data_IF_139946532115
#
_entry.id   IF_139946532115
#
_cell.length_a   1.000
_cell.length_b   1.000
_cell.length_c   1.000
_cell.angle_alpha   90.00
_cell.angle_beta   90.00
_cell.angle_gamma   90.00
#
_symmetry.space_group_name_H-M   'P 1'
#
loop_
_entity.id
_entity.type
_entity.pdbx_description
1 polymer ?
#
# COMPACT_ATOMS: atom_id res chain seq x y z
N UNK A 1 4.42 9.99 2.82
CA UNK A 1 3.45 11.12 3.35
C UNK A 1 4.22 11.78 4.75
N UNK A 2 3.65 13.12 4.17
CA UNK A 2 4.04 14.40 5.93
C UNK A 2 3.17 15.26 5.26
N UNK A 3 3.03 15.74 6.55
CA UNK A 3 2.46 17.54 6.56
C UNK A 3 3.01 18.32 7.14
N UNK A 4 2.66 19.66 6.97
CA UNK A 4 3.65 20.83 7.13
C UNK A 4 4.03 20.29 9.17
N UNK A 5 3.15 19.82 9.44
CA UNK A 5 3.84 19.56 11.33
C UNK A 5 5.12 18.58 10.92
N UNK A 6 5.80 17.85 10.30
CA UNK A 6 6.01 16.93 10.16
C UNK A 6 5.74 15.80 10.51
N UNK A 7 4.71 15.36 10.47
CA UNK A 7 4.14 13.67 10.80
C UNK A 7 3.78 13.30 9.52
N UNK A 8 4.67 12.19 9.46
CA UNK A 8 5.21 11.00 8.52
C UNK A 8 4.49 9.76 9.04
N UNK A 9 4.17 9.43 7.51
CA UNK A 9 3.64 8.09 7.07
C UNK A 9 4.27 7.34 6.26
N UNK A 10 4.41 5.95 5.91
CA UNK A 10 4.97 5.39 5.19
C UNK A 10 4.38 4.10 4.82
N UNK A 11 4.32 3.63 3.02
CA UNK A 11 2.98 3.29 2.73
C UNK A 11 3.96 2.35 1.83
N UNK A 12 3.48 0.52 2.15
CA UNK A 12 4.61 -0.29 1.73
C UNK A 12 5.72 -0.07 1.63
N UNK A 13 6.64 -0.22 2.38
CA UNK A 13 7.92 -0.38 2.17
C UNK A 13 8.37 -1.22 2.20
N UNK A 14 8.98 -0.95 0.85
CA UNK A 14 10.06 -2.44 0.34
C UNK A 14 11.29 -2.15 0.14
N UNK A 15 12.13 -1.28 1.17
CA UNK A 15 13.53 -1.17 1.14
C UNK A 15 14.09 -2.05 1.76
N UNK A 16 15.08 -3.13 1.55
CA UNK A 16 15.29 -3.78 1.62
C UNK A 16 17.17 -4.49 2.14
N UNK A 17 18.07 -3.86 1.70
CA UNK A 17 19.32 -3.86 1.27
C UNK A 17 20.03 -2.55 2.63
N UNK A 18 20.76 -2.69 3.01
CA UNK A 18 21.47 -1.56 3.56
C UNK A 18 21.48 0.07 2.70
N UNK A 19 21.93 -0.37 1.67
CA UNK A 19 21.60 1.42 1.06
C UNK A 19 20.69 1.91 0.72
N UNK A 20 19.33 1.30 0.35
CA UNK A 20 18.23 1.63 0.83
C UNK A 20 17.59 1.77 1.80
N UNK A 21 17.81 1.03 2.84
CA UNK A 21 17.44 1.94 4.24
C UNK A 21 18.20 3.09 4.62
N UNK A 22 19.51 3.17 4.14
CA UNK A 22 20.03 4.22 4.60
C UNK A 22 19.60 5.84 4.00
N UNK A 23 19.39 5.07 2.58
CA UNK A 23 18.77 6.50 1.99
C UNK A 23 17.54 7.31 2.22
N UNK A 24 16.85 6.16 2.73
CA UNK A 24 15.58 6.45 2.94
C UNK A 24 15.29 7.41 4.40
N UNK A 25 15.94 6.59 5.35
CA UNK A 25 16.79 7.37 7.10
C UNK A 25 17.29 8.66 6.88
N UNK A 26 18.13 9.00 5.72
CA UNK A 26 19.03 9.88 5.49
C UNK A 26 18.02 10.91 5.16
N UNK A 27 16.49 10.40 4.10
CA UNK A 27 15.61 11.28 3.49
C UNK A 27 14.60 12.29 4.98
N UNK A 28 14.44 10.91 5.57
CA UNK A 28 13.34 11.32 6.59
C UNK A 28 13.81 12.07 7.51
N UNK A 29 15.67 11.99 7.97
CA UNK A 29 16.26 12.85 8.70
C UNK A 29 16.34 14.28 7.86
N UNK A 30 16.86 14.79 7.00
CA UNK A 30 16.67 16.11 6.04
C UNK A 30 15.63 16.56 6.35
N UNK A 31 14.49 16.07 5.65
CA UNK A 31 13.26 16.65 6.29
C UNK A 31 12.81 17.08 7.54
N UNK A 32 13.40 16.30 8.49
CA UNK A 32 12.53 16.39 9.71
C UNK A 32 11.58 15.76 10.01
N UNK A 33 11.24 14.88 9.36
CA UNK A 33 9.59 13.89 9.39
C UNK A 33 9.59 12.99 10.53
N UNK A 34 8.69 12.92 11.00
CA UNK A 34 8.39 12.38 12.27
C UNK A 34 7.64 10.89 12.12
N UNK A 35 7.88 10.00 11.91
CA UNK A 35 7.37 8.80 11.77
C UNK A 35 6.43 8.37 12.23
N UNK A 36 5.26 8.33 12.01
CA UNK A 36 3.70 7.97 13.03
C UNK A 36 3.42 6.46 12.63
N UNK A 37 3.13 6.14 11.33
CA UNK A 37 2.67 5.05 10.93
C UNK A 37 3.30 3.98 9.66
N UNK A 38 3.27 2.65 9.86
CA UNK A 38 3.87 1.95 8.53
C UNK A 38 1.99 1.53 8.38
N UNK A 39 1.58 2.10 6.97
CA UNK A 39 0.37 1.51 6.78
C UNK A 39 0.36 0.76 5.17
N UNK A 40 0.26 -0.26 5.15
CA UNK A 40 0.11 -1.60 3.87
C UNK A 40 -1.44 -1.74 3.56
N UNK A 41 -1.08 -1.46 2.28
CA UNK A 41 -1.81 -1.74 0.76
C UNK A 41 -2.50 -3.40 1.16
N UNK A 42 -1.48 -4.27 1.16
CA UNK A 42 -1.29 -5.75 0.99
C UNK A 42 0.44 -6.40 1.26
N UNK A 43 -0.03 -7.57 1.86
CA UNK A 43 1.36 -7.97 2.04
C UNK A 43 2.03 -9.00 1.32
N UNK A 44 2.10 -8.86 0.13
CA UNK A 44 3.24 -9.36 -0.73
C UNK A 44 4.55 -8.66 -0.53
N UNK A 45 5.25 -9.49 -0.41
CA UNK A 45 6.78 -9.73 0.27
C UNK A 45 7.53 -8.13 -0.47
N UNK A 46 7.46 -7.74 -1.59
CA UNK A 46 8.11 -6.23 -1.90
C UNK A 46 7.28 -5.34 -1.20
N UNK A 47 6.41 -5.22 -0.39
CA UNK A 47 5.20 -4.70 0.30
C UNK A 47 5.83 -4.39 1.44
N UNK A 48 6.21 -6.00 2.20
CA UNK A 48 6.73 -5.85 3.62
C UNK A 48 8.33 -5.98 4.01
N UNK A 49 9.18 -6.20 2.71
CA UNK A 49 10.43 -6.34 3.22
C UNK A 49 10.88 -5.12 3.76
N UNK A 50 10.62 -4.05 3.77
CA UNK A 50 10.91 -2.76 4.93
C UNK A 50 10.35 -2.42 6.27
N UNK A 51 9.20 -3.06 6.62
CA UNK A 51 8.42 -3.10 7.78
C UNK A 51 8.97 -3.06 9.15
N UNK A 52 9.84 -4.56 9.43
CA UNK A 52 10.47 -4.64 10.14
C UNK A 52 11.79 -3.80 10.78
N UNK A 53 12.50 -3.03 9.35
CA UNK A 53 12.88 -1.87 9.75
C UNK A 53 12.49 -0.79 10.16
N UNK A 54 11.19 -0.45 9.88
CA UNK A 54 10.58 0.96 10.13
C UNK A 54 9.93 0.73 11.69
N UNK A 55 9.56 -0.73 11.77
CA UNK A 55 9.08 -0.82 13.39
C UNK A 55 10.49 -0.98 14.25
N UNK A 56 11.46 -0.93 14.28
CA UNK A 56 13.07 -0.94 15.09
C UNK A 56 13.61 0.11 15.03
N UNK A 57 13.54 1.06 14.09
CA UNK A 57 14.31 2.15 13.92
C UNK A 57 13.33 3.40 14.62
N UNK A 58 11.94 3.32 14.28
CA UNK A 58 11.29 4.30 14.65
C UNK A 58 10.01 4.35 15.47
N UNK A 59 10.24 2.84 15.87
CA UNK A 59 9.02 2.43 16.91
C UNK A 59 7.72 2.61 16.44
N UNK A 60 7.02 2.37 15.39
CA UNK A 60 5.76 3.09 15.04
C UNK A 60 5.13 2.01 14.69
N UNK A 61 3.49 1.77 14.84
CA UNK A 61 3.24 0.78 14.53
C UNK A 61 2.57 0.40 13.32
N UNK A 62 2.47 -0.83 12.64
CA UNK A 62 2.12 -1.41 11.35
C UNK A 62 0.78 -1.92 11.45
N UNK A 63 0.10 -1.43 10.64
CA UNK A 63 -1.01 -1.63 9.85
C UNK A 63 -1.44 -2.43 8.78
N UNK A 64 -2.19 -3.90 8.87
CA UNK A 64 -2.25 -4.45 8.19
C UNK A 64 -3.77 -4.41 8.03
N UNK A 65 -4.30 -5.27 6.45
CA UNK A 65 -5.77 -5.91 7.18
C UNK A 65 -5.79 -7.31 7.21
N UNK A 66 -6.63 -7.68 8.10
CA UNK A 66 -7.00 -9.25 8.41
C UNK A 66 -6.49 -9.73 7.61
N UNK A 67 -7.37 -9.90 6.53
CA UNK A 67 -7.84 -10.83 5.53
C UNK A 67 -6.20 -10.98 4.73
N UNK A 68 -5.07 -10.29 4.75
CA UNK A 68 -4.02 -10.72 4.28
C UNK A 68 -3.04 -10.87 5.55
N UNK A 69 -3.63 -11.64 6.43
CA UNK A 69 -2.56 -12.65 7.63
C UNK A 69 -1.83 -13.94 6.99
N UNK A 70 -2.81 -14.63 6.42
CA UNK A 70 -2.06 -15.59 5.27
C UNK A 70 -0.63 -15.03 4.63
N UNK A 71 -1.01 -14.36 3.40
CA UNK A 71 0.07 -13.70 2.92
C UNK A 71 1.36 -13.15 3.82
N UNK A 72 1.42 -12.77 5.31
CA UNK A 72 2.10 -11.77 5.69
C UNK A 72 2.59 -13.59 6.50
N UNK A 73 2.25 -14.59 6.88
CA UNK A 73 2.58 -15.76 7.65
C UNK A 73 3.51 -16.23 6.88
N UNK A 74 3.30 -16.25 5.36
CA UNK A 74 3.97 -17.04 4.32
C UNK A 74 5.34 -16.12 3.77
N UNK A 75 4.76 -14.80 3.87
CA UNK A 75 6.32 -13.87 3.93
C UNK A 75 8.17 -14.03 3.91
N UNK A 76 8.25 -15.09 5.34
CA UNK A 76 9.41 -15.65 5.02
C UNK A 76 9.70 -16.71 4.08
N UNK A 77 8.80 -17.36 3.62
CA UNK A 77 8.58 -18.47 2.14
C UNK A 77 8.85 -17.83 0.87
N UNK A 78 8.01 -16.72 0.91
CA UNK A 78 8.38 -15.80 -0.71
C UNK A 78 9.81 -15.14 -0.48
N UNK A 79 10.13 -15.15 0.68
CA UNK A 79 11.79 -14.30 0.86
C UNK A 79 12.79 -15.04 0.03
N UNK A 80 12.75 -16.23 0.89
CA UNK A 80 13.85 -17.24 0.20
C UNK A 80 13.64 -17.61 -1.02
N UNK A 81 11.90 -17.87 -1.51
CA UNK A 81 12.01 -18.08 -3.18
C UNK A 81 12.72 -16.80 -4.00
N UNK A 82 12.29 -15.55 -3.70
CA UNK A 82 12.61 -14.36 -4.55
C UNK A 82 13.64 -13.75 -4.19
N UNK A 83 14.85 -14.65 -3.43
CA UNK A 83 16.34 -13.93 -2.95
C UNK A 83 16.60 -12.70 -1.52
N UNK A 84 15.68 -13.00 -1.34
CA UNK A 84 15.47 -11.93 -0.33
C UNK A 84 15.77 -12.59 1.33
N UNK A 85 17.47 -13.44 1.66
CA UNK A 85 17.27 -14.76 3.03
C UNK A 85 17.66 -13.51 4.01
N UNK A 86 17.63 -12.39 4.03
CA UNK A 86 17.80 -11.43 5.20
C UNK A 86 16.45 -11.04 5.77
N UNK A 87 15.60 -11.44 5.20
CA UNK A 87 14.06 -10.65 5.61
C UNK A 87 13.61 -10.87 6.93
N UNK A 88 13.22 -9.93 7.32
CA UNK A 88 12.93 -10.29 8.70
C UNK A 88 11.59 -10.18 9.05
N UNK A 89 10.82 -10.98 9.33
CA UNK A 89 9.39 -11.19 9.76
C UNK A 89 8.78 -9.80 10.51
N UNK A 90 7.50 -9.68 9.78
CA UNK A 90 6.96 -8.13 10.74
C UNK A 90 5.80 -9.08 11.69
N UNK A 91 5.62 -7.96 12.54
CA UNK A 91 4.46 -8.42 13.23
C UNK A 91 3.75 -7.23 13.30
N UNK A 92 2.03 -7.47 13.48
CA UNK A 92 1.14 -6.36 12.85
C UNK A 92 0.87 -5.67 14.29
N UNK A 93 0.48 -4.59 14.37
CA UNK A 93 0.00 -3.82 15.60
C UNK A 93 -0.74 -3.51 16.14
N UNK A 94 -1.83 -2.88 14.51
CA UNK A 94 -3.19 -2.95 14.40
C UNK A 94 -3.86 -3.36 13.02
N UNK A 95 -4.74 -4.41 13.57
CA UNK A 95 -5.81 -5.04 11.89
C UNK A 95 -6.68 -3.81 11.76
N UNK A 96 -6.14 -3.32 10.41
CA UNK A 96 -6.93 -2.43 10.25
C UNK A 96 -8.62 -2.37 9.53
N UNK A 97 -9.64 -2.21 9.16
CA UNK A 97 -10.63 -2.58 8.50
C UNK A 97 -11.72 -1.09 7.42
N UNK A 98 -12.40 -2.59 6.76
CA UNK A 98 -12.88 -1.40 5.75
C UNK A 98 -14.09 -0.28 5.97
N UNK A 99 -14.80 -0.09 7.83
CA UNK A 99 -15.44 0.50 7.65
C UNK A 99 -14.46 1.84 8.62
N UNK A 100 -13.07 1.92 9.16
CA UNK A 100 -12.23 2.90 9.19
C UNK A 100 -12.32 4.43 8.64
N UNK A 101 -11.54 4.76 9.48
CA UNK A 101 -10.53 5.92 8.98
C UNK A 101 -9.34 6.32 9.76
N UNK A 102 -8.75 6.59 9.40
CA UNK A 102 -7.22 6.76 10.06
C UNK A 102 -7.17 8.74 10.24
N UNK A 103 -6.67 8.69 10.98
CA UNK A 103 -6.34 10.32 11.19
C UNK A 103 -5.18 10.24 12.03
N UNK A 104 -4.26 11.08 10.84
CA UNK A 104 -2.84 11.26 11.45
C UNK A 104 -2.26 12.65 10.79
N UNK A 105 -1.85 13.73 12.12
CA UNK A 105 -1.84 14.78 11.60
C UNK A 105 -2.89 15.38 11.03
N UNK A 106 -2.38 16.37 9.73
CA UNK A 106 -3.42 17.15 8.89
C UNK A 106 -4.16 15.61 7.81
N UNK A 107 -3.81 14.64 7.94
CA UNK A 107 -4.51 13.32 6.95
C UNK A 107 -5.41 12.75 7.76
N UNK A 108 -6.51 12.76 6.91
CA UNK A 108 -7.90 11.85 7.23
C UNK A 108 -8.15 10.84 5.81
N UNK A 109 -7.50 9.68 6.66
CA UNK A 109 -7.45 8.75 5.62
C UNK A 109 -8.52 7.92 5.24
N UNK A 110 -9.19 7.85 4.62
CA UNK A 110 -10.39 6.55 4.00
C UNK A 110 -9.63 5.27 3.68
N UNK A 111 -10.25 3.92 4.25
CA UNK A 111 -9.86 2.98 4.42
C UNK A 111 -10.98 2.18 2.69
N UNK A 112 -10.74 1.78 1.63
CA UNK A 112 -11.27 1.55 0.82
C UNK A 112 -10.39 -0.20 0.19
N UNK A 113 -11.65 -0.81 0.55
CA UNK A 113 -11.46 -2.52 0.81
C UNK A 113 -11.47 -2.97 -0.47
N UNK A 114 -10.56 -3.24 -1.14
CA UNK A 114 -10.36 -3.47 -2.85
C UNK A 114 -9.84 -4.75 -2.98
N UNK A 115 -10.16 -6.32 -2.81
CA UNK A 115 -9.62 -7.60 -2.99
C UNK A 115 -9.70 -7.47 -4.48
N UNK A 116 -8.67 -8.83 -4.84
CA UNK A 116 -8.40 -9.07 -5.97
C UNK A 116 -6.84 -9.58 -6.38
N UNK A 117 -6.12 -8.98 -6.16
CA UNK A 117 -5.00 -9.13 -6.54
C UNK A 117 -4.35 -10.02 -4.89
N UNK A 118 -4.57 -8.98 -3.82
CA UNK A 118 -4.30 -9.74 -2.40
C UNK A 118 -5.78 -9.80 -1.68
N UNK A 119 -6.11 -10.95 -0.76
CA UNK A 119 -7.45 -11.12 0.08
C UNK A 119 -7.43 -9.78 0.83
N UNK A 120 -6.86 -9.33 1.48
CA UNK A 120 -6.92 -8.09 2.21
C UNK A 120 -6.82 -6.80 1.72
N UNK A 121 -6.85 -6.99 0.19
CA UNK A 121 -6.05 -5.61 -0.18
C UNK A 121 -7.09 -4.66 -0.09
N UNK A 122 -6.34 -3.52 0.85
CA UNK A 122 -6.94 -2.07 0.94
C UNK A 122 -6.43 -1.00 -0.47
N UNK A 123 -6.76 -0.02 -0.32
CA UNK A 123 -6.50 1.53 -0.89
C UNK A 123 -6.86 2.23 0.33
N UNK A 124 -5.55 3.11 0.31
CA UNK A 124 -5.65 4.75 1.28
C UNK A 124 -6.65 6.07 0.71
N UNK A 125 -7.46 6.53 0.41
CA UNK A 125 -7.79 7.75 -0.53
C UNK A 125 -8.04 8.63 0.51
N UNK A 126 -7.43 9.98 0.67
CA UNK A 126 -6.99 11.43 0.87
C UNK A 126 -7.96 12.32 -0.06
N UNK A 127 -8.98 12.38 0.35
CA UNK A 127 -9.95 12.69 -0.46
C UNK A 127 -9.61 14.42 -0.35
N UNK A 128 -9.10 15.52 0.55
CA UNK A 128 -8.95 16.44 0.13
C UNK A 128 -7.59 16.97 -0.37
N UNK A 129 -6.68 15.80 -0.46
CA UNK A 129 -5.56 15.59 -1.45
C UNK A 129 -5.62 15.73 -2.46
N UNK A 130 -7.06 14.63 -3.17
CA UNK A 130 -7.43 14.39 -4.27
C UNK A 130 -6.13 12.95 -4.64
N UNK A 131 -5.84 12.17 -3.76
CA UNK A 131 -5.08 10.90 -4.39
C UNK A 131 -5.63 9.79 -3.87
N UNK A 132 -5.35 8.56 -4.28
CA UNK A 132 -5.43 7.48 -3.80
C UNK A 132 -3.94 6.44 -3.85
N UNK A 133 -3.58 5.90 -2.46
CA UNK A 133 -2.18 4.75 -2.51
C UNK A 133 -3.48 3.60 -3.05
N UNK A 134 -3.13 3.24 -4.29
CA UNK A 134 -3.81 2.38 -5.00
C UNK A 134 -3.31 0.97 -4.05
N UNK A 135 -1.95 0.59 -4.17
CA UNK A 135 -1.53 -0.76 -3.87
C UNK A 135 -1.05 -1.03 -5.96
N UNK A 136 -1.16 -2.75 -5.45
CA UNK A 136 -1.53 -3.31 -6.48
C UNK A 136 -2.64 -3.35 -7.61
N UNK A 137 -3.37 -2.70 -7.24
CA UNK A 137 -4.50 -3.11 -7.64
C UNK A 137 -5.11 -2.27 -9.47
N UNK A 138 -4.83 -0.68 -9.38
CA UNK A 138 -4.88 -0.30 -10.53
C UNK A 138 -3.72 0.84 -10.99
N UNK A 139 -2.99 0.47 -12.19
CA UNK A 139 -1.86 0.99 -12.79
C UNK A 139 -2.14 1.74 -13.95
N UNK A 140 -1.42 2.36 -14.42
CA UNK A 140 -1.30 3.04 -15.85
C UNK A 140 -1.58 1.95 -16.70
N UNK A 141 -2.62 1.87 -17.19
CA UNK A 141 -3.02 1.12 -18.71
C UNK A 141 -2.87 -0.24 -18.34
N UNK A 142 -3.13 -0.65 -17.24
CA UNK A 142 -2.52 -2.18 -16.29
C UNK A 142 -3.81 -2.21 -15.20
N UNK A 143 -3.67 -3.28 -14.79
CA UNK A 143 -4.30 -4.20 -13.46
C UNK A 143 -3.84 -4.72 -12.82
N UNK A 144 -3.54 -5.27 -11.30
CA UNK A 144 -2.82 -6.17 -10.52
C UNK A 144 -2.81 -7.61 -10.90
N UNK A 145 -1.61 -8.22 -10.99
CA UNK A 145 -1.75 -9.87 -11.56
C UNK A 145 -2.95 -10.44 -10.33
N UNK A 146 -3.24 -11.44 -10.93
CA UNK A 146 -4.16 -12.41 -10.29
C UNK A 146 -4.32 -13.96 -10.71
N UNK A 147 -2.65 -14.22 -11.01
CA UNK A 147 -2.50 -15.46 -10.97
C UNK A 147 -1.84 -16.09 -10.43
N UNK A 148 -1.56 -15.43 -8.97
CA UNK A 148 -0.86 -16.22 -7.51
C UNK A 148 -2.02 -16.54 -6.51
N UNK A 149 -1.78 -17.86 -5.87
CA UNK A 149 -2.66 -18.16 -4.49
C UNK A 149 -3.17 -17.11 -4.22
N UNK A 150 -4.24 -17.43 -3.33
CA UNK A 150 -5.68 -16.44 -2.91
C UNK A 150 -5.83 -14.93 -3.83
N UNK A 151 -5.45 -14.86 -5.32
CA UNK A 151 -6.16 -14.11 -6.00
C UNK A 151 -7.57 -14.24 -6.61
N UNK A 152 -8.08 -13.63 -7.15
CA UNK A 152 -9.01 -13.32 -7.50
C UNK A 152 -9.80 -12.89 -8.94
N UNK A 153 -9.49 -12.77 -9.83
CA UNK A 153 -9.61 -11.79 -11.29
C UNK A 153 -11.10 -11.13 -10.79
N UNK A 154 -12.04 -11.56 -10.24
CA UNK A 154 -13.59 -11.09 -10.97
C UNK A 154 -13.58 -10.06 -9.59
N UNK A 155 -13.22 -10.46 -8.21
CA UNK A 155 -13.16 -9.78 -7.60
C UNK A 155 -12.35 -8.75 -7.27
N UNK A 156 -10.55 -8.39 -8.52
CA UNK A 156 -9.91 -7.36 -8.38
C UNK A 156 -10.72 -6.50 -9.29
N UNK A 157 -11.81 -6.94 -10.77
CA UNK A 157 -12.53 -6.03 -11.73
C UNK A 157 -13.55 -5.46 -10.64
N UNK A 158 -14.40 -6.39 -9.90
CA UNK A 158 -15.16 -5.46 -8.97
C UNK A 158 -14.76 -4.40 -8.47
N UNK A 159 -13.52 -4.86 -7.84
CA UNK A 159 -12.84 -3.55 -6.57
C UNK A 159 -12.45 -2.00 -7.60
N UNK A 160 -12.35 -2.30 -8.62
CA UNK A 160 -11.68 -1.35 -9.77
C UNK A 160 -13.21 -0.38 -9.64
N UNK A 161 -14.03 -1.09 -10.22
CA UNK A 161 -15.32 -0.24 -10.69
C UNK A 161 -16.18 0.19 -9.51
N UNK A 162 -16.47 -0.31 -8.71
CA UNK A 162 -17.01 -0.12 -7.62
C UNK A 162 -16.70 0.74 -6.45
N UNK A 163 -15.43 0.65 -5.95
CA UNK A 163 -14.67 1.57 -5.43
C UNK A 163 -13.55 2.30 -5.74
N UNK A 164 -12.87 2.25 -6.60
CA UNK A 164 -11.75 3.23 -7.60
C UNK A 164 -12.18 3.90 -8.56
N UNK A 165 -12.93 3.35 -9.69
CA UNK A 165 -13.80 3.99 -10.63
C UNK A 165 -15.52 5.26 -9.83
N UNK A 166 -15.63 5.04 -8.85
CA UNK A 166 -16.32 5.61 -8.38
C UNK A 166 -16.20 7.14 -7.77
N UNK A 167 -14.87 7.39 -7.78
CA UNK A 167 -13.92 8.22 -6.97
C UNK A 167 -13.56 9.30 -7.94
N UNK A 168 -13.92 10.93 -7.83
CA UNK A 168 -14.06 12.15 -8.59
C UNK A 168 -12.58 11.70 -9.69
N UNK A 169 -13.15 12.19 -11.01
CA UNK A 169 -12.11 11.74 -12.17
C UNK A 169 -10.67 12.23 -12.09
N UNK A 170 -10.48 13.50 -11.33
CA UNK A 170 -9.00 14.09 -11.20
C UNK A 170 -8.40 13.58 -9.90
N UNK A 171 -8.88 12.33 -9.23
CA UNK A 171 -8.15 11.81 -8.34
C UNK A 171 -6.49 11.08 -8.62
N UNK A 172 -5.93 11.70 -8.30
CA UNK A 172 -4.78 11.07 -8.27
C UNK A 172 -4.14 9.54 -7.77
N UNK A 173 -4.24 8.46 -9.08
CA UNK A 173 -3.42 7.31 -7.91
C UNK A 173 -1.95 6.88 -7.88
N UNK A 174 -1.72 6.71 -7.00
CA UNK A 174 -0.04 6.53 -6.60
C UNK A 174 -0.29 4.48 -6.91
N UNK A 175 0.32 3.75 -7.65
CA UNK A 175 -0.18 2.51 -7.53
C UNK A 175 1.60 1.89 -6.62
N UNK A 176 1.54 0.57 -6.51
CA UNK A 176 2.93 0.00 -5.62
C UNK A 176 3.78 -0.38 -6.96
N UNK A 177 2.94 -0.08 -8.30
CA UNK A 177 4.59 -0.58 -9.20
C UNK A 177 4.16 0.57 -10.55
N UNK A 178 5.16 1.35 -11.21
CA UNK A 178 5.13 1.82 -12.01
C UNK A 178 4.62 3.73 -12.07
N UNK A 179 4.23 3.94 -13.04
CA UNK A 179 4.05 5.50 -12.78
C UNK A 179 3.00 5.91 -12.23
N UNK A 180 2.29 7.10 -11.70
CA UNK A 180 1.03 7.35 -11.45
C UNK A 180 0.47 7.49 -12.31
N UNK A 181 -1.25 7.63 -12.34
CA UNK A 181 -2.12 7.82 -13.06
C UNK A 181 -3.27 8.53 -12.54
N UNK A 182 -4.51 8.34 -13.32
CA UNK A 182 -5.80 9.26 -12.49
C UNK A 182 -7.26 8.26 -12.76
N UNK A 183 -8.00 8.49 -11.88
CA UNK A 183 -8.89 7.76 -12.27
C UNK A 183 -9.70 8.18 -13.67
N UNK A 184 -9.52 9.51 -14.23
CA UNK A 184 -10.47 9.74 -15.63
C UNK A 184 -9.68 9.02 -16.59
N UNK A 185 -8.40 9.01 -16.43
CA UNK A 185 -7.20 8.45 -17.31
C UNK A 185 -7.76 6.49 -17.58
N UNK A 186 -7.73 6.30 -16.69
CA UNK A 186 -8.48 4.84 -16.35
C UNK A 186 -9.27 4.53 -16.91
N UNK A 187 -10.30 5.46 -16.78
CA UNK A 187 -12.02 4.78 -16.84
C UNK A 187 -11.85 5.10 -18.34
N UNK A 188 -11.01 5.52 -19.06
CA UNK A 188 -11.03 6.08 -20.48
C UNK A 188 -10.33 4.91 -21.25
N UNK A 189 -9.08 5.01 -20.73
CA UNK A 189 -8.26 4.43 -21.46
C UNK A 189 -7.85 3.06 -21.25
N UNK A 190 -8.13 2.17 -19.66
CA UNK A 190 -7.55 1.20 -19.36
C UNK A 190 -7.85 -0.16 -20.16
N UNK A 191 -7.18 -1.06 -21.00
CA UNK A 191 -7.73 -1.96 -21.71
C UNK A 191 -8.06 -2.96 -21.15
N UNK A 192 -7.94 -3.63 -19.94
CA UNK A 192 -8.80 -4.45 -18.83
C UNK A 192 -9.82 -4.58 -17.60
N UNK A 193 -9.88 -3.37 -17.46
CA UNK A 193 -11.29 -3.16 -17.25
C UNK A 193 -11.85 -1.87 -17.49
N UNK A 194 -13.57 -2.00 -18.14
CA UNK A 194 -14.11 -0.89 -17.78
C UNK A 194 -15.09 -0.44 -17.26
N UNK A 195 -15.71 1.33 -17.54
CA UNK A 195 -16.18 1.88 -16.33
C UNK A 195 -17.65 1.49 -16.69
#
# INVERSE_FOLDING_TARGET
>A
LWDDAGNGIVFDPGCYSYEERKEIKDFITEKGVQMKYILNTHAHIDHVLGVSFFQTEYKIPFCLHLKDKPLLDDAGNRAEVYGFPHYQAANVDQWISETERIQIGEFDIQILFVPGHAPGHVAFYLEKEGWVIGGDVLFKRSVGRTDFPLCNHADLMQSIQTQLYTLPGETIVYPGHGPKTSIAEEKQHNPFVKA
#
